data_IF_514004391195
#
_entry.id   IF_514004391195
#
_cell.length_a   1.000
_cell.length_b   1.000
_cell.length_c   1.000
_cell.angle_alpha   90.00
_cell.angle_beta   90.00
_cell.angle_gamma   90.00
#
_symmetry.space_group_name_H-M   'P 1'
#
loop_
_entity.id
_entity.type
_entity.pdbx_description
1 polymer ?
#
# COMPACT_ATOMS: atom_id res chain seq x y z
N UNK A 1 -16.13 3.08 28.32
CA UNK A 1 -15.52 1.77 28.42
C UNK A 1 -14.03 1.74 27.24
N UNK A 2 -14.29 2.49 26.30
CA UNK A 2 -12.88 2.10 25.08
C UNK A 2 -11.73 2.70 25.60
N UNK A 3 -11.79 3.62 26.42
CA UNK A 3 -10.37 4.45 27.21
C UNK A 3 -9.83 3.59 27.90
N UNK A 4 -10.28 2.71 29.17
CA UNK A 4 -9.49 1.32 29.95
C UNK A 4 -8.78 0.54 28.88
N UNK A 5 -9.35 0.22 27.89
CA UNK A 5 -8.53 -1.07 27.06
C UNK A 5 -7.35 -1.01 26.24
N UNK A 6 -7.60 0.84 26.16
CA UNK A 6 -6.08 1.00 25.05
C UNK A 6 -4.94 1.25 25.77
N UNK A 7 -5.49 1.90 27.65
CA UNK A 7 -4.55 1.91 28.94
C UNK A 7 -4.09 0.64 29.04
N UNK A 8 -4.43 -0.37 28.96
CA UNK A 8 -3.92 -1.57 29.44
C UNK A 8 -2.83 -2.09 28.23
N UNK A 9 -3.76 -2.01 26.79
CA UNK A 9 -2.69 -2.15 25.99
C UNK A 9 -1.55 -1.92 25.74
N UNK A 10 -1.46 -0.08 26.35
CA UNK A 10 -0.22 0.34 26.14
C UNK A 10 0.83 0.23 27.30
N UNK A 11 0.26 -0.35 28.65
CA UNK A 11 0.74 -0.64 29.82
C UNK A 11 1.45 -2.24 29.39
N UNK A 12 0.91 -2.84 28.69
CA UNK A 12 1.54 -3.92 28.30
C UNK A 12 2.64 -4.05 27.32
N UNK A 13 2.47 -3.23 26.57
CA UNK A 13 3.87 -3.11 25.43
C UNK A 13 4.61 -1.81 26.37
N UNK A 14 5.10 -1.64 27.79
CA UNK A 14 6.08 -1.31 28.72
C UNK A 14 7.25 -1.56 27.92
N UNK A 15 7.93 -1.05 27.37
CA UNK A 15 9.43 -0.67 26.48
C UNK A 15 10.05 -0.37 28.10
N UNK A 16 9.94 -1.34 28.88
CA UNK A 16 11.03 -0.86 29.83
C UNK A 16 12.24 -0.40 29.72
N UNK A 17 12.11 0.80 29.57
CA UNK A 17 13.77 0.89 28.75
C UNK A 17 14.95 1.24 29.98
N UNK A 18 14.82 0.43 30.87
CA UNK A 18 15.95 -0.14 32.18
C UNK A 18 16.89 -1.09 31.35
N UNK A 19 16.23 -1.70 29.90
CA UNK A 19 16.97 -2.43 29.73
C UNK A 19 17.97 -1.98 28.17
N UNK A 20 17.79 -0.74 27.90
CA UNK A 20 18.43 -0.28 26.63
C UNK A 20 20.28 -0.36 26.71
N UNK A 21 20.41 -0.54 27.98
CA UNK A 21 21.74 -0.65 29.05
C UNK A 21 22.84 -1.54 28.51
N UNK A 22 22.35 -2.55 28.72
CA UNK A 22 22.13 -4.19 28.36
C UNK A 22 22.51 -4.24 27.01
N UNK A 23 23.92 -4.29 26.27
CA UNK A 23 24.28 -4.59 24.99
C UNK A 23 24.16 -6.44 24.79
N UNK A 24 23.30 -7.17 24.99
CA UNK A 24 22.84 -8.16 24.88
C UNK A 24 21.87 -8.14 23.90
N UNK A 25 22.13 -8.45 22.46
CA UNK A 25 21.39 -8.80 21.45
C UNK A 25 20.65 -10.19 22.08
N UNK A 26 19.93 -10.54 22.55
CA UNK A 26 19.27 -11.85 22.79
C UNK A 26 19.11 -12.11 21.66
N UNK A 27 19.40 -13.31 21.30
CA UNK A 27 18.78 -14.50 20.51
C UNK A 27 17.66 -14.39 20.05
N UNK A 28 16.79 -14.02 21.51
CA UNK A 28 14.78 -14.20 21.50
C UNK A 28 14.64 -12.83 20.81
N UNK A 29 15.77 -11.40 20.98
CA UNK A 29 15.17 -9.97 20.74
C UNK A 29 15.52 -10.41 18.85
N UNK A 30 16.02 -10.91 18.11
CA UNK A 30 16.48 -11.19 17.26
C UNK A 30 15.32 -12.06 16.43
N UNK A 31 14.81 -13.27 17.38
CA UNK A 31 13.82 -14.26 16.42
C UNK A 31 12.09 -12.85 16.65
N UNK A 32 12.20 -12.32 17.47
CA UNK A 32 11.14 -11.25 17.16
C UNK A 32 10.74 -10.65 16.45
N UNK A 33 11.79 -9.67 15.88
CA UNK A 33 12.29 -8.70 15.12
C UNK A 33 12.06 -9.43 13.87
N UNK A 34 12.93 -10.68 13.87
CA UNK A 34 12.69 -11.57 12.36
C UNK A 34 11.13 -11.50 12.21
N UNK A 35 10.16 -12.44 13.00
CA UNK A 35 9.08 -13.07 12.89
C UNK A 35 8.67 -11.64 12.61
N UNK A 36 7.97 -10.65 13.28
CA UNK A 36 7.53 -9.19 13.13
C UNK A 36 8.21 -8.38 11.80
N UNK A 37 9.45 -8.48 11.67
CA UNK A 37 9.60 -8.66 9.72
C UNK A 37 8.56 -9.42 8.72
N UNK A 38 9.10 -10.64 9.14
CA UNK A 38 8.38 -11.66 7.96
C UNK A 38 6.65 -11.28 8.02
N UNK A 39 5.86 -10.95 9.46
CA UNK A 39 4.63 -10.45 8.97
C UNK A 39 3.86 -9.82 8.59
N UNK A 40 4.79 -8.62 9.09
CA UNK A 40 4.84 -7.40 8.04
C UNK A 40 5.03 -7.64 6.31
N UNK A 41 6.28 -8.40 6.02
CA UNK A 41 6.43 -8.32 5.02
C UNK A 41 5.36 -9.09 3.70
N UNK A 42 4.81 -10.32 4.30
CA UNK A 42 3.65 -10.96 4.10
C UNK A 42 2.55 -10.29 4.12
N UNK A 43 1.90 -9.66 5.03
CA UNK A 43 1.22 -8.22 4.52
C UNK A 43 0.96 -7.11 3.60
N UNK A 44 2.29 -6.76 3.43
CA UNK A 44 2.90 -5.45 2.36
C UNK A 44 2.50 -6.17 1.18
N UNK A 45 2.82 -7.28 0.51
CA UNK A 45 2.34 -7.66 -0.66
C UNK A 45 1.52 -7.50 -1.85
N UNK A 46 0.33 -8.34 -0.55
CA UNK A 46 -1.01 -8.17 -1.41
C UNK A 46 -1.63 -6.70 -1.42
N UNK A 47 -0.91 -5.82 -0.37
CA UNK A 47 -1.13 -4.36 -0.22
C UNK A 47 -0.52 -3.35 -1.62
N UNK A 48 0.87 -3.78 -1.91
CA UNK A 48 1.21 -3.00 -2.32
C UNK A 48 1.03 -3.43 -4.15
N UNK A 49 0.77 -4.53 -4.59
CA UNK A 49 0.07 -5.25 -5.38
C UNK A 49 -1.41 -4.47 -5.93
N UNK A 50 -2.34 -4.39 -4.34
CA UNK A 50 -3.64 -3.66 -4.54
C UNK A 50 -3.66 -2.14 -5.01
N UNK A 51 -2.51 -1.45 -4.89
CA UNK A 51 -2.33 0.18 -5.09
C UNK A 51 -2.02 0.00 -6.04
N UNK A 52 -0.78 -0.95 -6.74
CA UNK A 52 -0.65 -0.79 -8.00
C UNK A 52 -1.13 -0.73 -8.82
N UNK A 53 -2.44 -1.34 -8.68
CA UNK A 53 -3.61 -1.41 -10.00
C UNK A 53 -4.79 -0.42 -9.35
N UNK A 54 -4.64 -0.11 -8.12
CA UNK A 54 -5.34 1.31 -8.13
C UNK A 54 -4.54 2.49 -9.23
N UNK A 55 -3.14 2.25 -9.15
CA UNK A 55 -2.67 3.50 -9.49
C UNK A 55 -2.24 3.08 -11.25
N UNK A 56 -3.08 2.06 -12.31
CA UNK A 56 -2.91 1.68 -13.26
C UNK A 56 -1.62 1.24 -13.72
N UNK A 57 -0.69 0.78 -12.70
CA UNK A 57 0.48 0.09 -13.02
C UNK A 57 1.20 -1.40 -12.67
N UNK A 58 1.94 -1.99 -13.75
CA UNK A 58 1.91 -2.79 -13.27
C UNK A 58 2.21 -3.58 -11.73
N UNK A 59 1.55 -4.41 -11.00
CA UNK A 59 2.07 -5.20 -9.64
C UNK A 59 3.54 -5.00 -9.58
N UNK A 60 4.46 -5.44 -10.36
CA UNK A 60 5.60 -5.72 -9.58
C UNK A 60 6.04 -4.55 -9.51
N UNK A 61 5.91 -3.29 -10.33
CA UNK A 61 6.26 -2.35 -9.85
C UNK A 61 6.15 -1.65 -8.51
N UNK A 62 4.91 -2.17 -8.01
CA UNK A 62 4.31 -1.79 -6.77
C UNK A 62 5.05 -2.80 -5.62
N UNK A 63 5.59 -4.06 -6.08
CA UNK A 63 6.55 -4.67 -5.30
C UNK A 63 7.95 -4.52 -5.04
N UNK A 64 8.51 -3.96 -6.36
CA UNK A 64 9.77 -3.32 -6.16
C UNK A 64 9.33 -2.26 -5.76
N UNK A 65 8.80 -1.65 -5.66
CA UNK A 65 8.74 -0.04 -4.84
C UNK A 65 8.98 -0.43 -3.51
N UNK A 66 7.87 -1.73 -2.75
CA UNK A 66 7.84 -1.55 -1.56
C UNK A 66 9.03 -2.25 -1.02
N UNK A 67 9.53 -3.36 -2.30
CA UNK A 67 10.79 -4.12 -1.56
C UNK A 67 12.03 -2.49 -1.32
N UNK A 68 12.52 -1.33 -2.28
CA UNK A 68 13.25 -0.99 -2.13
C UNK A 68 13.13 -0.14 -1.07
N UNK A 69 11.94 1.01 -1.26
CA UNK A 69 11.59 1.59 0.31
C UNK A 69 11.52 1.13 1.93
N UNK A 70 11.33 -0.20 1.67
CA UNK A 70 11.45 -0.54 2.57
C UNK A 70 12.92 -0.98 3.31
N UNK A 71 13.84 -1.07 1.96
CA UNK A 71 15.05 -1.74 2.44
C UNK A 71 15.63 -0.22 2.66
N UNK A 72 15.52 0.69 2.36
CA UNK A 72 16.15 1.98 2.45
C UNK A 72 15.54 2.74 3.40
N UNK A 73 14.37 2.67 4.36
CA UNK A 73 14.06 2.97 5.51
C UNK A 73 14.16 2.23 6.93
N UNK A 74 14.59 0.83 6.97
CA UNK A 74 15.31 -0.32 7.24
C UNK A 74 16.41 0.16 7.64
N UNK A 75 17.50 0.87 6.60
CA UNK A 75 18.87 1.04 6.56
C UNK A 75 18.89 2.63 7.48
N UNK A 76 18.19 3.43 6.80
CA UNK A 76 18.64 5.24 6.90
C UNK A 76 17.66 5.64 7.72
N UNK A 77 16.67 5.06 8.02
CA UNK A 77 15.18 5.47 8.14
C UNK A 77 14.80 5.54 9.75
N UNK A 78 13.71 6.80 9.91
CA UNK A 78 12.54 5.93 11.42
C UNK A 78 12.85 6.17 12.40
N UNK A 79 11.70 5.79 13.25
CA UNK A 79 11.41 5.09 14.49
C UNK A 79 11.50 3.87 14.82
N UNK A 80 11.98 3.17 15.75
CA UNK A 80 11.67 1.72 16.01
C UNK A 80 10.23 1.17 15.40
N UNK A 81 9.89 0.17 14.82
CA UNK A 81 8.48 -0.44 14.62
C UNK A 81 7.78 0.68 13.46
N UNK A 82 8.44 1.68 12.89
CA UNK A 82 7.96 2.14 11.68
C UNK A 82 8.06 1.49 10.64
N UNK A 83 7.20 1.07 9.43
CA UNK A 83 7.32 0.56 8.34
C UNK A 83 6.85 1.67 7.38
N UNK A 84 7.42 1.76 6.25
CA UNK A 84 7.11 2.33 4.81
C UNK A 84 6.48 1.46 3.94
N UNK A 85 5.53 1.88 3.08
CA UNK A 85 5.06 1.01 2.50
C UNK A 85 4.30 1.74 1.55
N UNK A 86 3.23 0.91 0.38
CA UNK A 86 2.68 1.59 -0.63
C UNK A 86 1.15 2.40 0.17
N UNK A 87 0.72 3.69 -0.35
CA UNK A 87 -0.21 4.38 0.44
C UNK A 87 -1.58 4.77 -0.89
N UNK A 88 -2.91 4.33 -0.50
CA UNK A 88 -4.25 4.73 -1.50
C UNK A 88 -3.77 5.99 -1.91
N UNK A 89 -3.72 7.31 -0.88
CA UNK A 89 -3.72 8.47 -1.40
C UNK A 89 -2.59 8.88 -2.39
N UNK A 90 -1.22 8.41 -2.25
CA UNK A 90 -0.74 8.55 -3.66
C UNK A 90 -0.47 7.36 -4.90
N UNK A 91 -1.61 6.69 -4.66
CA UNK A 91 -2.32 5.85 -5.80
C UNK A 91 -3.09 6.33 -6.26
N UNK A 92 -3.95 7.23 -5.90
CA UNK A 92 -4.92 7.53 -6.57
C UNK A 92 -5.10 8.74 -7.30
N UNK A 93 -3.73 9.48 -6.79
CA UNK A 93 -3.27 11.06 -7.80
C UNK A 93 -2.42 10.36 -9.18
N UNK A 94 -2.04 9.37 -8.89
CA UNK A 94 -1.03 8.84 -9.97
C UNK A 94 -2.23 8.14 -10.92
N UNK A 95 -3.28 7.80 -10.67
CA UNK A 95 -4.16 7.23 -11.79
C UNK A 95 -4.09 8.02 -12.79
N UNK A 96 -4.39 9.70 -13.20
CA UNK A 96 -4.94 10.91 -14.30
C UNK A 96 -3.25 10.87 -14.86
N UNK A 97 -2.55 10.63 -14.27
CA UNK A 97 -0.54 10.76 -14.59
C UNK A 97 -0.79 9.78 -15.93
N UNK A 98 -0.63 8.46 -15.24
CA UNK A 98 -0.88 7.10 -15.61
C UNK A 98 -1.40 7.19 -17.04
N UNK A 99 -2.60 7.59 -16.87
CA UNK A 99 -3.79 7.19 -17.95
C UNK A 99 -3.36 8.30 -18.99
N UNK A 100 -3.17 9.32 -18.99
CA UNK A 100 -3.23 10.57 -19.62
C UNK A 100 -1.69 10.46 -20.44
N UNK A 101 -0.46 10.58 -19.85
CA UNK A 101 0.53 10.44 -20.09
C UNK A 101 2.03 8.94 -19.93
N UNK A 102 1.30 7.79 -18.92
CA UNK A 102 2.36 6.77 -19.01
C UNK A 102 2.67 6.96 -17.78
N UNK A 103 3.49 5.55 -17.82
CA UNK A 103 4.05 4.97 -16.72
C UNK A 103 5.72 5.73 -16.41
N UNK A 104 6.34 6.04 -18.14
CA UNK A 104 7.81 6.70 -18.01
C UNK A 104 7.46 8.20 -17.36
N UNK A 105 6.33 8.88 -17.30
CA UNK A 105 6.06 10.49 -16.88
C UNK A 105 5.81 10.07 -14.84
N UNK A 106 5.36 9.29 -14.54
CA UNK A 106 5.20 9.03 -13.39
C UNK A 106 6.63 8.52 -12.52
N UNK A 107 7.35 8.01 -13.46
CA UNK A 107 9.15 7.57 -12.72
C UNK A 107 9.06 8.73 -12.72
N UNK A 108 9.72 9.72 -14.01
CA UNK A 108 10.21 10.99 -13.73
C UNK A 108 9.84 12.36 -12.54
N UNK A 109 8.02 11.99 -12.02
CA UNK A 109 7.46 12.31 -11.25
C UNK A 109 7.89 12.02 -10.22
N UNK A 110 8.05 10.99 -9.57
CA UNK A 110 8.58 10.05 -8.42
C UNK A 110 10.14 10.90 -8.04
N UNK A 111 11.00 11.20 -9.14
CA UNK A 111 12.02 11.64 -9.11
C UNK A 111 11.90 12.85 -8.69
N UNK A 112 11.56 13.58 -9.17
CA UNK A 112 11.23 15.09 -8.51
C UNK A 112 10.59 15.16 -7.41
N UNK A 113 9.66 14.21 -6.86
CA UNK A 113 8.57 14.26 -5.52
C UNK A 113 10.12 13.98 -4.55
N UNK A 114 10.78 12.71 -5.35
CA UNK A 114 12.06 12.82 -4.13
C UNK A 114 13.18 13.94 -4.16
N UNK A 115 13.30 14.53 -4.84
CA UNK A 115 13.98 16.09 -4.84
C UNK A 115 13.13 17.21 -3.93
N UNK A 116 12.16 17.32 -4.34
CA UNK A 116 11.15 18.19 -3.36
C UNK A 116 11.46 17.22 -1.96
N UNK A 117 11.01 16.44 -1.69
CA UNK A 117 11.16 15.94 -0.01
C UNK A 117 12.22 16.02 0.12
N UNK A 118 13.49 15.86 -0.07
CA UNK A 118 14.74 16.30 0.42
C UNK A 118 14.99 17.62 0.44
N UNK A 119 14.63 18.69 -0.06
CA UNK A 119 14.54 19.89 -0.19
C UNK A 119 13.33 20.42 1.30
N UNK A 120 12.39 19.87 1.19
CA UNK A 120 11.38 20.00 2.69
C UNK A 120 12.13 19.77 3.78
N UNK A 121 12.91 18.77 3.84
CA UNK A 121 13.65 17.83 4.75
C UNK A 121 14.91 18.70 5.06
N UNK A 122 15.38 19.21 4.18
CA UNK A 122 16.60 19.96 4.88
C UNK A 122 15.85 21.56 5.11
N UNK A 123 14.72 22.03 4.44
CA UNK A 123 14.36 23.54 5.07
C UNK A 123 13.37 22.93 6.50
N UNK A 124 13.42 21.82 7.33
CA UNK A 124 12.64 21.23 8.20
C UNK A 124 11.11 21.51 7.94
N UNK A 125 10.32 21.91 6.68
CA UNK A 125 9.12 21.95 6.51
C UNK A 125 8.19 20.95 7.82
N UNK A 126 8.38 19.57 7.68
CA UNK A 126 7.83 18.78 8.51
C UNK A 126 7.26 19.20 9.84
N UNK A 127 8.00 20.12 10.49
CA UNK A 127 7.20 21.05 11.95
C UNK A 127 5.82 21.44 11.12
N UNK A 128 5.99 22.09 10.03
CA UNK A 128 4.63 22.95 10.07
C UNK A 128 3.10 21.81 10.22
N UNK A 129 3.42 20.02 9.93
CA UNK A 129 2.35 19.11 9.82
C UNK A 129 1.85 19.74 11.49
N UNK A 130 2.47 20.26 12.63
CA UNK A 130 1.75 20.63 13.78
C UNK A 130 0.79 21.76 13.69
N UNK A 131 0.24 21.96 12.54
CA UNK A 131 -0.16 23.07 12.26
C UNK A 131 -1.35 23.08 11.29
N UNK A 132 -1.41 21.48 11.25
CA UNK A 132 -2.84 21.29 10.89
C UNK A 132 -3.52 20.71 11.31
N UNK A 133 -5.15 21.38 11.77
CA UNK A 133 -6.32 21.08 12.50
C UNK A 133 -6.44 19.22 12.21
N UNK A 134 -6.41 18.49 13.89
CA UNK A 134 -7.40 17.15 13.45
C UNK A 134 -8.60 17.61 12.81
N UNK A 135 -9.14 18.22 12.61
CA UNK A 135 -10.38 17.79 11.68
C UNK A 135 -10.35 17.77 10.17
N UNK A 136 -9.14 18.95 9.81
CA UNK A 136 -8.35 18.65 8.55
C UNK A 136 -7.90 17.27 8.11
N UNK A 137 -7.25 16.64 9.11
CA UNK A 137 -6.60 15.61 9.03
C UNK A 137 -8.15 13.73 8.59
N UNK A 138 -9.17 14.53 9.73
CA UNK A 138 -10.36 13.52 9.56
C UNK A 138 -11.22 13.39 8.33
N UNK A 139 -11.04 14.54 8.01
CA UNK A 139 -12.00 14.93 6.59
C UNK A 139 -10.81 14.16 5.38
N UNK A 140 -9.69 14.75 5.31
CA UNK A 140 -8.41 13.90 4.62
C UNK A 140 -8.59 12.48 4.28
N UNK A 141 -8.57 11.38 5.51
CA UNK A 141 -8.82 10.41 5.51
C UNK A 141 -10.35 9.58 4.86
N UNK A 142 -11.39 10.26 5.74
CA UNK A 142 -12.41 10.12 5.25
C UNK A 142 -12.50 10.43 3.88
N UNK A 143 -12.45 11.01 3.18
CA UNK A 143 -11.95 11.65 1.71
C UNK A 143 -11.53 10.99 0.56
N UNK A 144 -10.22 10.02 1.27
CA UNK A 144 -9.21 9.18 0.50
C UNK A 144 -10.32 7.51 0.96
N UNK A 145 -10.58 7.46 1.84
CA UNK A 145 -11.71 6.06 2.01
C UNK A 145 -12.92 5.80 1.12
N UNK A 146 -13.34 7.38 0.65
CA UNK A 146 -14.67 7.10 -0.56
C UNK A 146 -13.74 7.18 -1.51
N UNK A 147 -12.83 7.58 -1.90
CA UNK A 147 -11.97 7.24 -3.51
C UNK A 147 -11.70 5.95 -3.52
N UNK A 148 -11.23 5.81 -2.37
CA UNK A 148 -10.11 3.95 -2.47
C UNK A 148 -11.78 3.62 -2.69
N UNK A 149 -12.68 3.69 -2.11
CA UNK A 149 -13.92 2.39 -2.73
C UNK A 149 -14.71 2.48 -3.73
N UNK A 150 -14.64 4.14 -3.95
CA UNK A 150 -15.34 4.03 -5.54
C UNK A 150 -13.89 4.13 -6.84
N UNK A 151 -12.63 3.68 -6.79
CA UNK A 151 -11.81 2.54 -7.11
C UNK A 151 -11.97 1.60 -7.52
N UNK A 152 -12.67 0.59 -6.29
CA UNK A 152 -12.74 -0.72 -5.77
C UNK A 152 -14.08 -1.33 -6.75
N UNK A 153 -15.01 -0.10 -6.79
CA UNK A 153 -15.97 -0.42 -7.84
C UNK A 153 -15.36 -0.84 -9.56
N UNK A 154 -14.11 0.27 -9.95
CA UNK A 154 -13.64 -0.57 -11.41
C UNK A 154 -13.04 -1.79 -11.45
N UNK A 155 -12.83 -2.48 -10.69
CA UNK A 155 -12.40 -3.57 -10.46
C UNK A 155 -13.44 -4.95 -10.81
N UNK A 156 -14.87 -4.38 -10.72
CA UNK A 156 -15.94 -5.22 -11.40
C UNK A 156 -16.81 -4.99 -12.50
N UNK A 157 -15.29 -4.22 -13.75
CA UNK A 157 -14.84 -4.26 -14.97
C UNK A 157 -14.07 -5.38 -15.54
N UNK A 158 -14.27 -5.72 -16.65
CA UNK A 158 -13.79 -7.06 -17.32
C UNK A 158 -13.19 -6.45 -18.96
N UNK A 159 -12.06 -6.53 -19.03
CA UNK A 159 -11.87 -6.19 -20.64
C UNK A 159 -12.38 -7.35 -20.96
N UNK A 160 -13.02 -7.19 -22.50
CA UNK A 160 -13.30 -7.53 -23.75
C UNK A 160 -12.25 -8.03 -24.72
N UNK A 161 -12.36 -8.89 -25.78
CA UNK A 161 -11.58 -8.90 -26.88
C UNK A 161 -10.81 -8.06 -27.49
N UNK A 162 -12.31 -6.68 -27.32
CA UNK A 162 -11.57 -5.80 -28.28
C UNK A 162 -11.22 -4.19 -27.43
N UNK A 163 -10.50 -5.00 -26.24
CA UNK A 163 -9.75 -3.68 -25.46
C UNK A 163 -11.01 -3.23 -24.53
N UNK A 164 -12.57 -3.49 -24.88
CA UNK A 164 -13.14 -2.28 -23.79
C UNK A 164 -13.84 -2.91 -22.61
N UNK A 165 -13.79 -1.85 -21.43
CA UNK A 165 -14.37 -1.90 -20.10
C UNK A 165 -15.88 -2.16 -20.27
N UNK A 166 -16.79 -3.84 -20.00
CA UNK A 166 -17.60 -4.17 -19.84
C UNK A 166 -17.80 -4.52 -17.92
N UNK A 167 -18.83 -4.04 -17.25
CA UNK A 167 -19.07 -4.88 -16.07
C UNK A 167 -19.66 -5.88 -15.90
N UNK A 168 -19.02 -6.69 -15.27
CA UNK A 168 -19.16 -8.04 -15.01
C UNK A 168 -20.61 -8.76 -15.03
N UNK A 169 -21.20 -9.67 -15.82
CA UNK A 169 -22.20 -9.94 -15.95
C UNK A 169 -22.64 -10.86 -15.15
N UNK A 170 -24.02 -11.66 -14.68
CA UNK A 170 -24.48 -12.49 -14.55
C UNK A 170 -23.93 -13.58 -13.16
N UNK A 171 -23.66 -14.56 -13.27
CA UNK A 171 -22.91 -15.58 -11.99
C UNK A 171 -21.51 -14.63 -11.75
N UNK A 172 -20.85 -14.48 -12.71
CA UNK A 172 -19.54 -14.14 -12.36
C UNK A 172 -19.64 -12.53 -11.48
N UNK A 173 -20.15 -11.82 -11.44
CA UNK A 173 -20.75 -10.06 -10.81
C UNK A 173 -21.38 -10.60 -9.18
N UNK A 174 -22.04 -11.80 -9.58
CA UNK A 174 -22.81 -12.20 -8.30
C UNK A 174 -21.54 -12.90 -7.16
N UNK A 175 -21.13 -13.91 -7.55
CA UNK A 175 -19.65 -14.49 -7.02
C UNK A 175 -18.81 -13.34 -6.14
N UNK A 176 -18.42 -12.58 -7.30
CA UNK A 176 -17.29 -11.22 -6.93
C UNK A 176 -17.84 -10.35 -5.72
N UNK A 177 -19.07 -10.21 -5.73
CA UNK A 177 -19.97 -9.61 -4.46
C UNK A 177 -19.38 -10.35 -3.27
N UNK A 178 -20.63 -11.86 -3.51
CA UNK A 178 -20.12 -12.46 -2.31
C UNK A 178 -19.10 -12.81 -1.91
N UNK A 179 -18.10 -12.58 -2.33
CA UNK A 179 -16.53 -12.88 -2.12
C UNK A 179 -16.04 -11.74 -1.19
N UNK A 180 -16.43 -10.56 -2.13
CA UNK A 180 -16.11 -9.33 -1.56
C UNK A 180 -16.68 -9.18 0.11
N UNK A 181 -17.97 -9.35 -0.11
CA UNK A 181 -18.67 -9.75 1.50
C UNK A 181 -18.44 -10.42 2.49
N UNK A 182 -17.89 -11.39 1.87
CA UNK A 182 -17.27 -12.65 2.85
C UNK A 182 -15.85 -12.09 3.47
N UNK A 183 -15.08 -11.81 2.64
CA UNK A 183 -13.91 -11.12 2.87
C UNK A 183 -13.81 -9.82 3.98
N UNK A 184 -14.96 -9.14 3.55
CA UNK A 184 -15.03 -7.90 4.57
C UNK A 184 -15.55 -8.59 6.17
N UNK A 185 -16.72 -9.58 6.18
CA UNK A 185 -16.80 -10.39 7.09
C UNK A 185 -15.23 -11.49 7.84
N UNK A 186 -14.87 -11.71 7.13
CA UNK A 186 -13.53 -12.21 7.81
C UNK A 186 -12.45 -11.76 8.46
N UNK A 187 -12.41 -9.88 7.68
CA UNK A 187 -11.78 -9.10 7.94
C UNK A 187 -12.24 -8.53 9.56
N UNK A 188 -13.36 -8.24 9.44
CA UNK A 188 -14.14 -8.01 10.72
C UNK A 188 -14.53 -8.65 12.16
N UNK A 189 -14.16 -10.07 11.63
CA UNK A 189 -14.64 -11.12 12.41
C UNK A 189 -12.92 -11.77 13.37
N UNK A 190 -11.94 -11.79 12.49
CA UNK A 190 -10.28 -11.93 12.81
C UNK A 190 -10.31 -11.65 14.24
N UNK A 191 -9.93 -10.06 14.57
CA UNK A 191 -9.72 -9.26 15.33
C UNK A 191 -10.48 -9.62 17.01
N UNK A 192 -11.82 -10.39 16.66
CA UNK A 192 -12.35 -10.94 17.45
C UNK A 192 -11.81 -12.08 18.44
N UNK A 193 -11.31 -13.08 16.94
CA UNK A 193 -11.12 -14.22 17.42
C UNK A 193 -9.60 -14.67 18.03
N UNK A 194 -8.72 -14.33 16.92
CA UNK A 194 -7.60 -13.74 17.43
C UNK A 194 -6.89 -12.14 16.95
N UNK A 195 -5.79 -12.20 17.79
CA UNK A 195 -5.13 -10.86 17.91
C UNK A 195 -3.47 -11.10 17.22
N UNK A 196 -3.34 -12.47 16.86
CA UNK A 196 -1.80 -13.05 16.43
C UNK A 196 -1.81 -12.33 15.13
N UNK A 197 -3.02 -12.87 14.61
CA UNK A 197 -2.63 -12.84 13.00
C UNK A 197 -3.70 -11.42 12.60
N UNK A 198 -3.16 -10.70 11.06
CA UNK A 198 -4.11 -9.98 10.95
C UNK A 198 -5.44 -10.32 9.92
N UNK A 199 -5.96 -9.01 10.09
CA UNK A 199 -7.25 -9.55 9.56
C UNK A 199 -7.25 -10.00 8.30
N UNK A 200 -6.71 -8.95 7.08
CA UNK A 200 -6.52 -8.98 5.71
C UNK A 200 -5.58 -9.97 5.38
N UNK A 201 -4.54 -10.24 6.03
CA UNK A 201 -3.94 -11.37 5.24
C UNK A 201 -4.80 -12.90 5.50
N UNK A 202 -5.28 -13.07 6.88
CA UNK A 202 -6.42 -13.94 6.84
C UNK A 202 -7.45 -14.51 5.92
N UNK A 203 -8.09 -13.33 5.60
CA UNK A 203 -9.20 -12.80 4.26
C UNK A 203 -8.46 -13.43 3.35
N UNK A 204 -7.03 -12.69 2.63
CA UNK A 204 -6.42 -13.18 1.44
C UNK A 204 -6.11 -14.76 1.67
N UNK A 205 -5.79 -15.22 2.80
CA UNK A 205 -5.71 -16.62 2.51
C UNK A 205 -6.47 -17.87 2.17
N UNK A 206 -7.34 -17.22 2.94
CA UNK A 206 -8.99 -18.44 3.22
C UNK A 206 -9.45 -17.86 2.20
N UNK A 207 -10.27 -16.64 1.22
CA UNK A 207 -10.35 -16.46 0.29
C UNK A 207 -9.91 -17.00 -1.37
N UNK A 208 -8.28 -16.81 -1.12
CA UNK A 208 -7.52 -17.38 -2.11
C UNK A 208 -7.28 -19.14 -2.18
N UNK A 209 -7.47 -19.81 -0.62
CA UNK A 209 -7.67 -21.01 -0.70
C UNK A 209 -8.65 -21.31 -1.55
N UNK A 210 -10.04 -20.78 -0.94
CA UNK A 210 -10.98 -21.27 -1.99
C UNK A 210 -11.48 -20.87 -3.00
N UNK A 211 -10.48 -19.85 -3.67
CA UNK A 211 -11.50 -20.11 -5.05
C UNK A 211 -10.62 -20.71 -6.00
N UNK A 212 -8.78 -20.70 -5.47
CA UNK A 212 -8.15 -21.84 -6.10
C UNK A 212 -8.92 -23.13 -5.79
N UNK A 213 -9.46 -24.14 -4.73
CA UNK A 213 -9.59 -25.25 -4.64
C UNK A 213 -10.74 -25.37 -5.18
N UNK A 214 -12.04 -24.55 -5.63
CA UNK A 214 -13.36 -24.93 -5.82
C UNK A 214 -13.18 -24.42 -7.81
N UNK A 215 -12.00 -23.82 -8.11
CA UNK A 215 -11.93 -23.22 -9.93
C UNK A 215 -12.69 -21.80 -9.98
N UNK A 216 -12.70 -21.23 -9.27
CA UNK A 216 -13.91 -20.31 -9.26
C UNK A 216 -13.81 -19.16 -10.60
N UNK A 217 -14.19 -19.27 -11.30
CA UNK A 217 -13.56 -18.47 -12.29
C UNK A 217 -13.78 -17.04 -12.41
N UNK A 218 -13.88 -16.50 -11.59
CA UNK A 218 -13.19 -14.47 -11.08
C UNK A 218 -11.81 -14.23 -11.24
N UNK A 219 -12.03 -13.10 -11.79
CA UNK A 219 -9.94 -12.66 -12.43
C UNK A 219 -9.21 -12.61 -11.18
N UNK A 220 -8.26 -13.47 -11.36
CA UNK A 220 -7.42 -13.52 -9.91
C UNK A 220 -5.97 -12.73 -10.88
N UNK A 221 -5.13 -12.28 -9.68
CA UNK A 221 -4.09 -11.07 -10.10
C UNK A 221 -3.24 -11.59 -11.32
N UNK A 222 -2.98 -13.15 -11.34
CA UNK A 222 -2.68 -13.55 -12.44
C UNK A 222 -2.94 -13.70 -13.63
N UNK A 223 -4.06 -13.07 -13.78
CA UNK A 223 -4.27 -13.33 -15.46
C UNK A 223 -4.59 -11.60 -15.65
N UNK A 224 -4.45 -10.78 -14.68
CA UNK A 224 -4.11 -9.05 -14.97
C UNK A 224 -2.43 -9.11 -15.38
N UNK A 225 -1.80 -9.56 -14.35
CA UNK A 225 -0.74 -9.68 -14.93
C UNK A 225 0.43 -11.21 -14.33
N UNK A 226 1.87 -11.06 -15.18
CA UNK A 226 2.39 -12.06 -14.64
C UNK A 226 3.54 -11.38 -13.72
N UNK A 227 3.10 -11.95 -12.50
CA UNK A 227 4.33 -11.76 -11.59
C UNK A 227 5.58 -12.34 -11.28
N UNK A 228 6.11 -13.50 -12.28
CA UNK A 228 7.13 -14.21 -12.58
C UNK A 228 8.51 -12.76 -12.80
N UNK A 229 8.68 -12.72 -11.53
CA UNK A 229 9.57 -11.61 -11.67
C UNK A 229 11.12 -11.39 -11.85
N UNK A 230 12.09 -11.06 -12.28
CA UNK A 230 13.36 -10.71 -11.94
C UNK A 230 13.71 -9.80 -10.96
N UNK A 231 15.04 -9.28 -10.12
CA UNK A 231 14.96 -8.31 -9.52
C UNK A 231 15.01 -7.11 -10.34
N UNK A 232 14.16 -5.96 -9.28
CA UNK A 232 14.74 -4.55 -10.16
C UNK A 232 15.73 -4.35 -10.63
N UNK A 233 15.06 -4.02 -12.18
CA UNK A 233 16.38 -2.99 -12.83
C UNK A 233 16.20 -2.21 -12.66
N UNK A 234 17.62 -1.48 -12.92
CA UNK A 234 17.82 -0.17 -12.92
C UNK A 234 17.58 0.47 -14.12
N UNK A 235 16.56 1.58 -13.99
CA UNK A 235 15.82 1.92 -15.18
C UNK A 235 15.41 3.88 -14.87
N UNK A 236 15.86 4.37 -16.09
CA UNK A 236 16.36 6.12 -16.30
C UNK A 236 14.78 6.14 -16.69
N UNK A 237 13.76 7.08 -16.69
CA UNK A 237 12.40 7.44 -17.08
C UNK A 237 13.28 7.96 -18.46
N UNK A 238 12.75 7.52 -19.35
CA UNK A 238 12.73 7.84 -20.86
C UNK A 238 11.73 9.48 -21.15
N UNK A 239 11.77 10.60 -20.52
CA UNK A 239 10.70 11.61 -20.76
C UNK A 239 11.60 12.81 -21.62
N UNK A 240 10.93 13.61 -22.87
CA UNK A 240 11.34 14.46 -22.77
C UNK A 240 11.66 15.71 -21.67
N UNK A 241 13.12 16.06 -22.05
CA UNK A 241 13.50 17.44 -21.03
C UNK A 241 13.33 18.23 -21.41
N UNK A 242 12.06 19.11 -21.40
CA UNK A 242 11.48 19.75 -22.09
C UNK A 242 10.59 20.64 -20.98
N UNK A 243 10.54 21.81 -20.91
CA UNK A 243 9.82 23.17 -20.27
C UNK A 243 8.28 22.51 -19.98
N UNK A 244 7.65 21.81 -21.06
CA UNK A 244 6.42 21.26 -21.05
C UNK A 244 6.26 19.81 -20.03
N UNK A 245 7.60 19.07 -20.08
CA UNK A 245 7.33 18.08 -19.47
C UNK A 245 7.56 18.05 -17.36
N UNK A 246 7.88 19.62 -17.07
CA UNK A 246 7.73 20.00 -16.36
C UNK A 246 6.81 20.70 -15.54
N UNK A 247 5.97 21.47 -16.73
CA UNK A 247 4.38 21.76 -16.57
C UNK A 247 3.53 20.49 -15.66
N UNK A 248 3.99 19.33 -16.73
CA UNK A 248 3.07 18.32 -16.38
C UNK A 248 3.23 17.69 -15.33
N UNK A 249 4.65 16.98 -15.16
CA UNK A 249 4.74 16.49 -13.82
C UNK A 249 4.90 17.24 -12.23
N UNK A 250 5.19 18.86 -12.51
CA UNK A 250 5.47 19.85 -11.60
C UNK A 250 4.65 19.70 -10.84
N UNK A 251 2.81 19.78 -10.88
CA UNK A 251 1.57 19.76 -9.61
C UNK A 251 1.70 18.67 -9.07
N UNK A 252 2.10 17.30 -10.00
CA UNK A 252 1.95 15.65 -9.26
C UNK A 252 3.20 16.00 -8.12
N UNK A 253 4.24 16.32 -8.46
CA UNK A 253 5.21 16.18 -7.46
C UNK A 253 5.10 16.61 -6.51
N UNK A 254 4.11 17.82 -6.65
CA UNK A 254 4.02 18.64 -5.35
C UNK A 254 3.11 18.58 -4.49
N UNK A 255 1.84 17.33 -5.27
CA UNK A 255 0.95 17.12 -4.44
C UNK A 255 1.41 15.71 -3.66
N UNK A 256 2.20 15.06 -4.41
CA UNK A 256 3.05 13.64 -3.90
C UNK A 256 4.04 13.95 -3.14
N UNK A 257 4.84 14.84 -2.84
CA UNK A 257 5.46 15.67 -2.07
C UNK A 257 4.84 15.53 -0.27
#
# INVERSE_FOLDING_TARGET
MLKSNFSSFVKNFNFNNSNLKDNSYSISFFRIEILAGLTVAIALVPEAVAFAFVAGVPPLFGLYAAFIVGIITALFGGRPGMISGATGALAVVMISLVEDYGVEYLFATVVLMGILQILAGVFKLGKFIRLVPQSVMLGFVNGLAIVIGLAQVRQFQTMDKMGELHWMTGDMMSFSILLVAVTMFIIWATPKVTKIIPGPLTAIIIISAFVIYFDVGVPVVGDLASISGNLPAFHIPIVPLELETLYIIGPYAIILA
#
